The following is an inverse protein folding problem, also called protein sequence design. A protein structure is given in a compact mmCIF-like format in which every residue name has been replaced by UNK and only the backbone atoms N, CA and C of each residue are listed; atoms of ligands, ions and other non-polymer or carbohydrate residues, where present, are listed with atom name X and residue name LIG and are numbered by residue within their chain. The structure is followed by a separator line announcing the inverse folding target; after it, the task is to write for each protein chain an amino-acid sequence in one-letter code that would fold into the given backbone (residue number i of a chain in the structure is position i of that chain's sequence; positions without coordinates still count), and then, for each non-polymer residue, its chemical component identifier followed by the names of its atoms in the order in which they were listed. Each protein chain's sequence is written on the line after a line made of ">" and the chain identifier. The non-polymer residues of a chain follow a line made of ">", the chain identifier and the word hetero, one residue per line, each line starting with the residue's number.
data_IF_846352441884
#
_entry.id   IF_846352441884
#
_cell.length_a   1.000
_cell.length_b   1.000
_cell.length_c   1.000
_cell.angle_alpha   90.00
_cell.angle_beta   90.00
_cell.angle_gamma   90.00
#
_symmetry.space_group_name_H-M   'P 1'
#
loop_
_entity.id
_entity.type
_entity.pdbx_description
1 polymer ?
#
# COMPACT_ATOMS: atom_id res chain seq x y z
N UNK A 1 8.78 -14.25 -6.66
CA UNK A 1 7.27 -13.30 -6.32
C UNK A 1 6.95 -13.84 -5.15
N UNK A 2 6.24 -13.25 -4.57
CA UNK A 2 5.99 -12.88 -3.20
C UNK A 2 4.69 -12.43 -3.31
N UNK A 3 3.75 -13.06 -2.49
CA UNK A 3 2.44 -12.91 -2.07
C UNK A 3 1.80 -11.90 -1.22
N UNK A 4 1.41 -10.73 -1.29
CA UNK A 4 1.11 -10.12 0.28
C UNK A 4 -0.69 -9.04 -0.06
N UNK A 5 -0.78 -9.39 1.65
CA UNK A 5 -2.61 -8.90 1.28
C UNK A 5 -2.28 -7.46 1.10
N UNK A 6 -3.20 -6.36 0.78
CA UNK A 6 -3.37 -5.27 0.82
C UNK A 6 -4.89 -5.09 0.85
N UNK A 7 -5.24 -3.67 1.64
CA UNK A 7 -6.32 -3.28 1.41
C UNK A 7 -6.80 -1.83 0.88
N UNK A 8 -7.17 -1.83 0.30
CA UNK A 8 -7.65 -0.36 -0.48
C UNK A 8 -8.91 0.57 0.79
N UNK A 9 -8.44 1.33 1.61
CA UNK A 9 -9.72 2.05 2.10
C UNK A 9 -10.28 0.82 3.12
N UNK A 10 -11.95 1.21 3.25
CA UNK A 10 -12.59 -0.05 3.68
C UNK A 10 -13.22 -0.94 2.92
N UNK A 11 -12.41 -1.03 1.87
CA UNK A 11 -12.48 -2.29 0.70
C UNK A 11 -12.13 -3.94 1.58
N UNK A 12 -12.81 -4.58 0.77
CA UNK A 12 -12.18 -6.23 1.50
C UNK A 12 -10.83 -6.53 1.25
N UNK A 13 -10.03 -7.06 1.66
CA UNK A 13 -8.40 -7.40 1.67
C UNK A 13 -8.32 -7.90 0.48
N UNK A 14 -7.51 -7.79 -0.79
CA UNK A 14 -7.28 -8.29 -1.61
C UNK A 14 -5.56 -8.51 -2.06
N UNK A 15 -5.21 -9.77 -2.57
CA UNK A 15 -3.80 -10.38 -2.56
C UNK A 15 -2.98 -9.50 -3.84
N UNK A 16 -1.86 -9.33 -3.94
CA UNK A 16 -0.91 -8.98 -5.19
C UNK A 16 0.52 -9.93 -4.99
N UNK A 17 0.57 -9.90 -6.10
CA UNK A 17 2.13 -10.63 -6.27
C UNK A 17 3.14 -9.59 -7.10
N UNK A 18 4.22 -9.88 -6.01
CA UNK A 18 5.56 -8.46 -5.74
C UNK A 18 6.44 -9.41 -6.18
N UNK A 19 7.75 -8.34 -6.52
CA UNK A 19 9.03 -8.93 -6.81
C UNK A 19 9.40 -8.84 -5.29
N UNK A 20 10.21 -9.77 -4.77
CA UNK A 20 10.98 -9.50 -3.39
C UNK A 20 11.40 -8.46 -3.22
N UNK A 21 12.54 -7.45 -4.21
CA UNK A 21 13.16 -6.28 -3.95
C UNK A 21 12.20 -5.00 -4.01
N UNK A 22 10.42 -5.20 -4.42
CA UNK A 22 9.78 -4.20 -4.09
C UNK A 22 9.58 -3.37 -3.23
N UNK A 23 10.16 -2.08 -3.07
CA UNK A 23 9.16 -1.29 -2.00
C UNK A 23 8.19 -1.04 -1.86
N UNK A 24 7.60 0.29 -1.02
CA UNK A 24 6.42 0.52 -1.04
C UNK A 24 5.91 1.22 -1.86
N UNK A 25 6.76 2.36 -2.66
CA UNK A 25 6.68 3.00 -3.67
C UNK A 25 6.05 2.17 -4.65
N UNK A 26 6.84 0.93 -5.25
CA UNK A 26 6.69 0.04 -6.54
C UNK A 26 5.63 -0.59 -6.16
N UNK A 27 4.99 -0.52 -4.88
CA UNK A 27 3.68 -1.43 -4.41
C UNK A 27 2.36 -0.77 -4.64
N UNK A 28 2.79 0.66 -4.50
CA UNK A 28 1.59 1.75 -4.68
C UNK A 28 1.35 1.55 -6.15
N UNK A 29 2.52 1.88 -7.22
CA UNK A 29 2.52 2.21 -8.35
C UNK A 29 1.86 1.03 -9.33
N UNK A 30 1.73 -0.21 -8.69
CA UNK A 30 1.48 -1.41 -9.26
C UNK A 30 -0.29 -1.62 -8.82
N UNK A 31 -0.48 -0.51 -7.86
CA UNK A 31 -1.86 -1.13 -7.79
C UNK A 31 -2.63 0.46 -7.98
N UNK A 32 -2.23 1.45 -8.04
CA UNK A 32 -2.86 2.59 -8.11
C UNK A 32 -2.36 3.17 -9.44
N UNK A 33 -1.22 2.72 -10.16
CA UNK A 33 -0.27 3.37 -11.20
C UNK A 33 0.54 4.55 -10.74
N UNK A 34 1.60 5.36 -11.50
CA UNK A 34 2.73 6.11 -11.10
C UNK A 34 2.00 7.28 -10.66
N UNK A 35 0.81 7.93 -11.56
CA UNK A 35 0.21 9.09 -11.53
C UNK A 35 -0.76 9.21 -10.26
N UNK A 36 -1.08 8.00 -9.75
CA UNK A 36 -1.88 8.34 -8.29
C UNK A 36 -1.38 7.77 -6.82
N UNK A 37 -0.32 7.18 -6.97
CA UNK A 37 0.19 6.77 -5.98
C UNK A 37 0.32 7.76 -5.04
N UNK A 38 1.46 8.81 -5.31
CA UNK A 38 1.27 9.97 -4.37
C UNK A 38 0.10 10.32 -3.36
N UNK A 39 -0.94 10.27 -4.00
CA UNK A 39 -2.02 10.52 -3.15
C UNK A 39 -2.61 9.53 -2.34
N UNK A 40 -1.82 8.53 -1.95
CA UNK A 40 -2.35 6.99 -0.85
C UNK A 40 -1.22 7.41 0.10
N UNK A 41 -1.30 7.08 1.65
CA UNK A 41 -0.41 7.03 3.14
C UNK A 41 -0.70 5.25 2.52
N UNK A 42 0.68 4.95 3.35
CA UNK A 42 0.60 3.29 3.72
C UNK A 42 0.76 3.24 4.89
N UNK A 43 0.47 2.61 5.68
CA UNK A 43 0.03 2.16 6.73
C UNK A 43 0.53 0.21 6.82
N UNK A 44 1.08 0.02 7.63
CA UNK A 44 0.91 -1.65 8.07
C UNK A 44 1.09 -1.85 9.58
N UNK A 45 0.08 -2.48 10.03
CA UNK A 45 -0.19 -2.92 11.74
C UNK A 45 0.02 -1.64 12.49
N UNK A 46 -1.18 -0.55 12.09
CA UNK A 46 -0.56 0.61 12.63
C UNK A 46 0.17 1.57 12.73
N UNK A 47 1.44 1.21 11.68
CA UNK A 47 2.61 2.14 11.87
C UNK A 47 2.65 2.62 10.49
N UNK A 48 3.22 3.85 10.35
CA UNK A 48 3.07 4.73 8.99
C UNK A 48 4.33 4.37 7.90
N UNK A 49 4.38 3.19 6.70
CA UNK A 49 5.49 2.91 6.27
C UNK A 49 5.87 4.84 5.09
N UNK A 50 7.29 4.55 4.90
CA UNK A 50 7.81 5.65 4.02
C UNK A 50 7.53 4.58 2.75
N UNK A 51 8.04 5.53 1.76
CA UNK A 51 7.78 5.08 0.03
C UNK A 51 9.22 4.23 -0.11
N UNK A 52 10.27 4.62 0.26
CA UNK A 52 11.40 3.33 0.28
C UNK A 52 11.35 2.51 1.23
N UNK A 53 10.21 2.06 1.83
CA UNK A 53 10.65 0.88 2.89
C UNK A 53 10.19 -0.37 2.28
N UNK A 54 11.10 -1.31 2.97
CA UNK A 54 10.44 -2.20 2.12
C UNK A 54 8.95 -3.09 2.49
N UNK A 55 8.39 -3.62 1.76
CA UNK A 55 6.89 -4.29 2.07
C UNK A 55 7.16 -5.39 2.47
N UNK A 56 5.85 -5.71 3.79
CA UNK A 56 6.18 -6.23 4.42
C UNK A 56 5.49 -8.04 4.14
N UNK A 57 6.41 -8.90 4.14
CA UNK A 57 5.64 -10.19 3.62
C UNK A 57 4.82 -11.14 4.90
N UNK A 58 4.75 -10.97 5.72
CA UNK A 58 3.91 -11.25 6.78
C UNK A 58 2.50 -11.16 6.93
N UNK A 59 2.48 -10.25 5.35
CA UNK A 59 0.44 -9.81 5.79
C UNK A 59 -0.13 -10.92 5.72
N UNK A 60 -1.60 -11.21 5.85
CA UNK A 60 -2.67 -11.73 5.88
C UNK A 60 -3.61 -10.96 5.74
N UNK A 61 -4.91 -11.42 5.46
CA UNK A 61 -6.24 -10.66 5.12
C UNK A 61 -7.23 -10.11 6.42
N UNK A 62 -6.08 -10.18 7.57
CA UNK A 62 -6.76 -9.86 8.95
C UNK A 62 -5.56 -8.86 9.25
N UNK A 63 -4.60 -8.57 8.77
CA UNK A 63 -3.13 -8.28 8.78
C UNK A 63 -3.02 -7.65 7.24
N UNK A 64 -3.82 -6.97 6.58
CA UNK A 64 -2.95 -6.46 5.45
C UNK A 64 -2.34 -4.90 5.55
N UNK A 65 -1.63 -4.66 4.20
CA UNK A 65 -0.92 -3.72 4.61
C UNK A 65 -2.09 -2.31 3.53
N UNK A 66 -2.57 -1.30 4.82
CA UNK A 66 -3.85 -0.49 4.02
C UNK A 66 -2.88 1.02 3.66
N UNK A 67 -4.12 1.23 2.66
CA UNK A 67 -3.49 2.15 1.54
C UNK A 67 -5.02 3.39 2.15
N UNK A 68 -4.05 4.43 2.12
CA UNK A 68 -5.77 5.26 2.65
C UNK A 68 -5.90 6.31 1.23
N UNK A 69 -6.67 7.19 0.96
CA UNK A 69 -6.35 8.37 0.32
C UNK A 69 -5.62 9.38 0.92
N UNK A 70 -5.42 10.24 0.72
CA UNK A 70 -4.86 11.74 1.04
C UNK A 70 -5.35 12.15 0.39
N UNK A 71 -6.99 12.54 1.52
CA UNK A 71 -7.89 13.91 1.16
C UNK A 71 -7.17 14.90 0.88
N UNK A 72 -7.29 15.61 -0.76
CA UNK A 72 -7.08 16.56 -1.49
C UNK A 72 -7.78 17.48 -0.17
N UNK A 73 -7.00 18.55 0.73
CA UNK A 73 -7.40 19.18 0.97
C UNK A 73 -7.77 20.35 0.03
N UNK A 74 -8.94 20.99 0.05
CA UNK A 74 -9.32 21.45 -1.12
C UNK A 74 -8.48 22.91 -0.90
N UNK A 75 -7.42 23.46 -1.95
CA UNK A 75 -6.75 24.41 -1.57
C UNK A 75 -8.09 25.44 -2.24
N UNK A 76 -8.04 26.55 -1.20
CA UNK A 76 -8.74 27.34 -1.12
C UNK A 76 -8.32 28.60 -1.68
#
# INVERSE_FOLDING_TARGET
>A
MVKVWFQHEQNVPSKINIDPDSDIDDLKEKIFGSTDKGQYQTTYNGQLLRPSAEVPRDTTDEMPIVFTKLVNVPSS
#
